data_IF_936695368164
#
_entry.id   IF_936695368164
#
_cell.length_a   1.000
_cell.length_b   1.000
_cell.length_c   1.000
_cell.angle_alpha   90.00
_cell.angle_beta   90.00
_cell.angle_gamma   90.00
#
_symmetry.space_group_name_H-M   'P 1'
#
loop_
_entity.id
_entity.type
_entity.pdbx_description
1 polymer ?
#
# COMPACT_ATOMS: atom_id res chain seq x y z
N UNK A 1 -14.15 15.74 -16.17
CA UNK A 1 -15.27 15.06 -17.58
C UNK A 1 -16.01 15.04 -16.02
N UNK A 2 -17.76 14.81 -16.41
CA UNK A 2 -18.51 14.82 -14.90
C UNK A 2 -18.95 12.82 -15.74
N UNK A 3 -19.35 12.11 -14.52
CA UNK A 3 -19.01 10.46 -14.44
C UNK A 3 -20.97 10.38 -14.00
N UNK A 4 -21.74 9.53 -14.11
CA UNK A 4 -22.82 8.87 -13.20
C UNK A 4 -22.28 7.44 -12.71
N UNK A 5 -21.39 7.10 -11.89
CA UNK A 5 -21.22 6.51 -10.99
C UNK A 5 -22.72 5.28 -10.57
N UNK A 6 -22.62 3.95 -11.03
CA UNK A 6 -23.72 3.54 -10.74
C UNK A 6 -23.14 2.14 -9.99
N UNK A 7 -24.17 1.63 -8.95
CA UNK A 7 -23.48 0.81 -8.08
C UNK A 7 -24.59 -0.56 -7.60
N UNK A 8 -23.95 -1.43 -7.68
CA UNK A 8 -25.30 -2.08 -7.35
C UNK A 8 -24.16 -3.27 -6.38
N UNK A 9 -25.20 -4.13 -5.20
CA UNK A 9 -24.68 -5.52 -4.72
C UNK A 9 -25.30 -6.52 -5.51
N UNK A 10 -24.57 -7.76 -5.44
CA UNK A 10 -24.77 -9.04 -5.77
C UNK A 10 -24.50 -10.13 -5.54
N UNK A 11 -24.93 -11.29 -5.39
CA UNK A 11 -24.12 -12.95 -5.26
C UNK A 11 -23.37 -13.16 -5.99
N UNK A 12 -22.14 -13.87 -5.82
CA UNK A 12 -21.26 -14.02 -6.67
C UNK A 12 -21.83 -14.37 -8.38
N UNK A 13 -22.68 -15.59 -8.01
CA UNK A 13 -22.85 -15.88 -9.63
C UNK A 13 -23.59 -15.21 -10.73
N UNK A 14 -24.21 -13.88 -10.34
CA UNK A 14 -24.68 -12.91 -11.48
C UNK A 14 -23.72 -11.70 -11.21
N UNK A 15 -22.36 -11.56 -10.57
CA UNK A 15 -21.15 -10.77 -11.31
C UNK A 15 -20.86 -10.31 -12.84
N UNK A 16 -20.80 -12.05 -13.10
CA UNK A 16 -20.17 -11.88 -14.93
C UNK A 16 -21.53 -11.20 -15.48
N UNK A 17 -22.77 -11.83 -15.76
CA UNK A 17 -23.68 -10.89 -16.27
C UNK A 17 -24.31 -9.20 -16.11
N UNK A 18 -24.07 -9.04 -14.54
CA UNK A 18 -23.59 -7.59 -14.42
C UNK A 18 -22.78 -6.55 -14.73
N UNK A 19 -21.29 -7.33 -14.68
CA UNK A 19 -20.48 -6.50 -15.33
C UNK A 19 -20.06 -6.21 -16.58
N UNK A 20 -20.56 -7.47 -17.30
CA UNK A 20 -21.10 -7.11 -18.85
C UNK A 20 -21.79 -6.51 -19.31
N UNK A 21 -22.86 -6.62 -18.60
CA UNK A 21 -24.53 -5.18 -18.63
C UNK A 21 -23.57 -3.58 -18.40
N UNK A 22 -22.82 -3.78 -17.66
CA UNK A 22 -22.41 -2.74 -17.28
C UNK A 22 -20.87 -1.99 -17.95
N UNK A 23 -20.08 -2.86 -18.89
CA UNK A 23 -19.46 -2.29 -19.35
C UNK A 23 -19.49 -2.21 -20.96
N UNK A 24 -21.05 -3.34 -21.72
CA UNK A 24 -21.77 -2.84 -23.07
C UNK A 24 -22.15 -1.63 -22.61
N UNK A 25 -22.41 -0.92 -21.49
CA UNK A 25 -23.19 0.31 -21.50
C UNK A 25 -22.77 1.73 -21.08
N UNK A 26 -21.56 1.22 -20.07
CA UNK A 26 -20.61 2.31 -19.44
C UNK A 26 -19.51 2.52 -20.35
N UNK A 27 -18.39 3.29 -19.91
CA UNK A 27 -17.50 3.51 -20.35
C UNK A 27 -16.27 3.14 -19.46
N UNK A 28 -15.34 2.57 -20.26
CA UNK A 28 -14.15 1.78 -19.44
C UNK A 28 -14.51 0.39 -18.82
N UNK A 29 -13.85 -0.22 -18.07
CA UNK A 29 -14.16 -1.50 -17.25
C UNK A 29 -15.02 -0.97 -15.88
N UNK A 30 -16.03 -2.06 -16.09
CA UNK A 30 -16.74 -2.34 -14.80
C UNK A 30 -15.93 -2.53 -13.06
N UNK A 31 -15.90 -2.55 -12.22
CA UNK A 31 -15.10 -2.33 -10.79
C UNK A 31 -15.76 -3.64 -10.21
N UNK A 32 -15.47 -4.57 -9.74
CA UNK A 32 -15.82 -5.74 -8.32
C UNK A 32 -15.38 -5.38 -7.56
N UNK A 33 -15.60 -5.12 -6.57
CA UNK A 33 -15.39 -4.67 -5.29
C UNK A 33 -15.81 -6.29 -4.35
N UNK A 34 -15.01 -6.52 -3.45
CA UNK A 34 -15.61 -7.78 -2.61
C UNK A 34 -15.79 -7.36 -1.36
N UNK A 35 -17.16 -7.61 -0.35
CA UNK A 35 -16.89 -6.78 0.88
C UNK A 35 -16.73 -7.55 2.18
N UNK A 36 -15.54 -7.38 2.97
CA UNK A 36 -14.99 -8.23 4.03
C UNK A 36 -13.01 -7.94 3.26
N UNK A 37 -12.88 -7.61 4.17
CA UNK A 37 -10.74 -7.57 4.05
C UNK A 37 -10.59 -8.71 4.34
N UNK A 38 -10.01 -9.45 3.09
CA UNK A 38 -9.27 -10.39 2.91
C UNK A 38 -7.98 -10.34 2.37
N UNK A 39 -7.30 -10.90 2.78
CA UNK A 39 -5.87 -10.10 2.29
C UNK A 39 -5.27 -12.00 1.91
N UNK A 40 -4.71 -11.57 0.38
CA UNK A 40 -4.64 -13.30 -0.30
C UNK A 40 -3.16 -13.55 0.08
N UNK A 41 -2.45 -12.68 0.17
CA UNK A 41 -0.94 -12.69 0.93
C UNK A 41 -0.95 -13.70 1.93
N UNK A 42 -1.77 -13.31 3.23
CA UNK A 42 -2.10 -14.15 4.05
C UNK A 42 -2.58 -15.42 4.01
N UNK A 43 -2.93 -15.58 2.46
CA UNK A 43 -3.49 -17.12 2.16
C UNK A 43 -5.39 -16.93 3.01
N UNK A 44 -5.39 -16.00 2.59
CA UNK A 44 -7.15 -15.83 3.06
C UNK A 44 -7.56 -15.87 1.62
N UNK A 45 -9.09 -16.23 1.99
CA UNK A 45 -9.92 -16.31 0.82
C UNK A 45 -11.33 -16.22 0.94
N UNK A 46 -11.51 -15.16 0.02
CA UNK A 46 -13.16 -14.44 0.61
C UNK A 46 -14.01 -15.37 0.39
N UNK A 47 -15.21 -14.83 1.68
CA UNK A 47 -15.68 -15.99 1.40
C UNK A 47 -16.92 -15.90 0.17
N UNK A 48 -16.72 -17.61 -0.70
CA UNK A 48 -17.49 -17.58 -1.84
C UNK A 48 -18.30 -17.09 -2.10
N UNK A 49 -19.70 -16.76 -1.15
CA UNK A 49 -20.98 -16.69 -0.88
C UNK A 49 -20.85 -15.49 -0.74
N UNK A 50 -19.82 -14.62 -0.20
CA UNK A 50 -20.43 -13.16 -0.22
C UNK A 50 -20.56 -12.51 -1.50
N UNK A 51 -21.65 -11.59 -0.76
CA UNK A 51 -22.03 -10.74 -1.87
C UNK A 51 -20.94 -9.62 -2.29
N UNK A 52 -21.06 -9.11 -3.67
CA UNK A 52 -19.99 -7.98 -4.18
C UNK A 52 -20.30 -6.93 -4.63
N UNK A 53 -19.81 -5.76 -4.47
CA UNK A 53 -20.32 -4.41 -5.17
C UNK A 53 -19.49 -4.42 -6.51
N UNK A 54 -21.03 -4.19 -7.57
CA UNK A 54 -19.99 -4.06 -8.53
C UNK A 54 -20.34 -2.41 -9.33
N UNK A 55 -19.34 -1.93 -10.08
CA UNK A 55 -19.41 0.00 -10.00
C UNK A 55 -19.39 -0.08 -11.65
N UNK A 56 -20.06 0.56 -12.36
CA UNK A 56 -19.57 1.38 -13.93
C UNK A 56 -20.01 2.67 -13.65
N UNK A 57 -19.51 3.06 -14.75
CA UNK A 57 -19.70 4.72 -15.30
C UNK A 57 -19.70 5.06 -16.25
N UNK A 58 -20.75 5.73 -16.20
CA UNK A 58 -21.16 6.67 -17.69
C UNK A 58 -21.03 8.05 -17.54
N UNK A 59 -20.46 8.37 -19.11
CA UNK A 59 -19.78 9.50 -19.09
C UNK A 59 -21.88 10.80 -19.35
N UNK A 60 -21.72 11.97 -18.35
CA UNK A 60 -22.41 12.64 -18.20
C UNK A 60 -22.89 13.90 -19.41
N UNK A 61 -23.00 13.23 -20.68
CA UNK A 61 -23.87 13.44 -21.63
C UNK A 61 -24.86 13.28 -22.01
N UNK A 62 -25.39 13.47 -23.43
CA UNK A 62 -26.68 13.11 -24.13
C UNK A 62 -27.41 11.76 -24.14
N UNK A 63 -26.07 10.96 -23.72
CA UNK A 63 -26.40 9.42 -24.24
C UNK A 63 -26.34 8.67 -22.79
N UNK A 64 -26.16 9.82 -21.99
CA UNK A 64 -26.20 8.81 -20.29
C UNK A 64 -27.91 8.44 -20.16
N UNK A 65 -29.06 9.03 -20.69
CA UNK A 65 -30.34 8.85 -19.89
C UNK A 65 -30.29 7.60 -20.58
N UNK A 66 -30.11 7.73 -21.84
CA UNK A 66 -30.37 6.23 -23.21
C UNK A 66 -29.20 4.37 -22.09
N UNK A 67 -28.30 4.99 -22.19
CA UNK A 67 -27.42 4.12 -21.67
C UNK A 67 -27.56 3.89 -20.09
N UNK A 68 -27.86 4.16 -19.36
CA UNK A 68 -28.72 3.96 -18.03
C UNK A 68 -30.28 3.27 -18.17
N UNK A 69 -30.94 3.90 -18.81
CA UNK A 69 -31.95 3.22 -19.05
C UNK A 69 -31.99 1.64 -19.77
N UNK A 70 -30.89 1.31 -20.38
CA UNK A 70 -30.47 -0.30 -20.69
C UNK A 70 -29.99 -0.62 -19.68
N UNK A 71 -29.41 -0.10 -18.61
CA UNK A 71 -28.50 -1.16 -17.56
C UNK A 71 -30.07 -1.16 -16.79
N UNK A 72 -30.93 -0.51 -16.36
CA UNK A 72 -32.21 -0.43 -16.09
C UNK A 72 -32.61 -1.87 -16.49
N UNK A 73 -32.88 -1.64 -17.74
CA UNK A 73 -33.78 -2.63 -17.80
C UNK A 73 -32.82 -4.19 -17.93
N UNK A 74 -31.89 -4.22 -17.88
CA UNK A 74 -31.11 -5.19 -17.97
C UNK A 74 -30.74 -5.82 -16.09
N UNK A 75 -30.92 -5.20 -15.36
CA UNK A 75 -30.90 -5.27 -13.81
C UNK A 75 -32.43 -5.82 -14.17
N UNK A 76 -33.83 -5.54 -14.19
CA UNK A 76 -34.61 -5.43 -13.72
C UNK A 76 -35.13 -6.96 -14.92
N UNK A 77 -34.28 -7.86 -15.16
CA UNK A 77 -34.33 -9.00 -16.02
C UNK A 77 -33.28 -9.57 -15.05
N UNK A 78 -32.76 -9.16 -14.52
CA UNK A 78 -31.71 -10.11 -13.03
C UNK A 78 -32.52 -10.23 -12.11
N UNK A 79 -33.09 -9.33 -11.66
CA UNK A 79 -34.11 -9.38 -10.95
C UNK A 79 -35.32 -10.45 -10.91
N UNK A 80 -35.69 -10.84 -11.79
CA UNK A 80 -36.85 -11.69 -12.07
C UNK A 80 -36.02 -12.96 -11.26
N UNK A 81 -34.79 -13.36 -11.42
CA UNK A 81 -34.19 -14.68 -11.53
C UNK A 81 -33.37 -14.59 -9.26
N UNK A 82 -33.09 -13.64 -9.40
CA UNK A 82 -32.68 -13.30 -7.30
C UNK A 82 -33.19 -11.89 -7.30
N UNK A 83 -33.39 -11.47 -5.77
CA UNK A 83 -34.02 -10.53 -4.89
C UNK A 83 -32.35 -9.36 -5.03
N UNK A 84 -32.34 -8.39 -6.06
CA UNK A 84 -31.16 -7.30 -6.37
C UNK A 84 -31.78 -6.54 -5.29
N UNK A 85 -30.54 -5.15 -4.76
CA UNK A 85 -31.60 -4.27 -4.09
C UNK A 85 -31.26 -3.05 -5.82
N UNK A 86 -31.78 -1.70 -5.00
CA UNK A 86 -31.65 -0.75 -6.15
C UNK A 86 -30.25 -0.02 -6.36
N UNK A 87 -30.43 -0.10 -8.00
CA UNK A 87 -28.98 0.34 -7.92
C UNK A 87 -29.08 1.81 -7.61
N UNK A 88 -27.58 1.69 -6.81
CA UNK A 88 -27.19 3.23 -6.24
C UNK A 88 -26.71 4.32 -7.52
N UNK A 89 -27.59 5.46 -7.77
CA UNK A 89 -26.40 6.30 -8.63
C UNK A 89 -25.67 7.58 -7.61
N UNK A 90 -24.35 7.80 -7.99
CA UNK A 90 -23.59 8.99 -7.82
C UNK A 90 -23.06 9.62 -9.17
N UNK A 91 -23.35 11.35 -8.75
CA UNK A 91 -22.63 11.66 -9.70
C UNK A 91 -21.23 12.09 -9.59
N UNK A 92 -20.50 11.97 -9.86
CA UNK A 92 -18.68 12.02 -9.82
C UNK A 92 -17.74 12.49 -10.90
N UNK A 93 -17.32 13.63 -10.56
CA UNK A 93 -16.16 14.56 -11.15
C UNK A 93 -15.09 13.98 -11.08
N UNK A 94 -14.54 14.36 -12.65
CA UNK A 94 -12.80 13.16 -12.96
C UNK A 94 -11.94 14.16 -11.70
N UNK A 95 -12.04 15.01 -10.97
CA UNK A 95 -11.64 15.92 -9.89
C UNK A 95 -12.08 15.15 -8.60
N UNK A 96 -13.21 14.80 -8.28
CA UNK A 96 -13.59 14.03 -6.87
C UNK A 96 -12.80 12.64 -6.24
N UNK A 97 -12.48 11.66 -6.97
CA UNK A 97 -11.28 10.60 -6.42
C UNK A 97 -9.98 11.28 -6.82
N UNK A 98 -9.79 12.08 -7.82
CA UNK A 98 -7.96 12.75 -7.74
C UNK A 98 -8.40 13.95 -6.31
N UNK A 99 -9.42 14.46 -5.67
CA UNK A 99 -9.97 15.27 -5.05
C UNK A 99 -10.20 15.14 -3.71
N UNK A 100 -9.78 13.72 -3.15
CA UNK A 100 -9.59 13.20 -1.82
C UNK A 100 -8.63 13.94 -1.69
N UNK A 101 -9.16 15.11 -0.98
CA UNK A 101 -7.96 15.70 0.13
C UNK A 101 -7.53 15.24 1.14
N UNK A 102 -6.38 14.52 0.34
CA UNK A 102 -5.09 14.06 1.14
C UNK A 102 -4.69 15.42 2.52
N UNK A 103 -4.78 15.23 3.74
CA UNK A 103 -4.20 16.34 4.06
C UNK A 103 -2.87 16.13 5.00
N UNK A 104 -2.14 17.26 4.69
CA UNK A 104 -0.62 17.00 5.35
C UNK A 104 -0.84 15.95 6.60
N UNK A 105 -0.17 15.24 6.46
CA UNK A 105 0.02 14.82 8.05
C UNK A 105 1.52 14.50 8.41
N UNK A 106 1.31 14.96 10.04
CA UNK A 106 2.75 14.89 10.48
C UNK A 106 2.79 13.28 11.56
N UNK A 107 3.85 12.88 11.02
CA UNK A 107 4.22 11.39 11.66
C UNK A 107 5.51 11.60 12.63
N UNK A 108 5.46 11.40 13.49
CA UNK A 108 6.71 11.13 14.79
C UNK A 108 6.92 12.55 15.04
N UNK A 109 7.83 13.20 15.07
CA UNK A 109 8.39 14.50 15.80
C UNK A 109 8.85 15.55 13.95
N UNK A 110 9.25 15.44 13.20
CA UNK A 110 9.67 15.94 12.19
C UNK A 110 9.07 15.75 11.30
N UNK A 111 8.78 14.44 10.31
CA UNK A 111 8.41 13.73 9.06
C UNK A 111 6.74 14.75 9.67
N UNK A 112 6.75 15.56 8.00
CA UNK A 112 5.23 15.86 7.50
C UNK A 112 5.20 15.21 6.16
N UNK A 113 4.04 14.04 5.74
CA UNK A 113 3.69 13.84 4.80
C UNK A 113 2.87 14.66 3.77
N UNK A 114 2.86 15.33 2.74
CA UNK A 114 2.44 16.35 1.83
C UNK A 114 1.68 16.02 0.63
N UNK A 115 0.86 15.52 0.60
CA UNK A 115 0.26 15.41 -1.30
C UNK A 115 0.61 16.91 -2.02
N UNK A 116 1.39 16.38 -3.45
CA UNK A 116 2.10 16.86 -3.88
C UNK A 116 1.12 18.42 -4.41
N UNK A 117 -0.26 18.56 -4.70
CA UNK A 117 -1.08 19.16 -4.91
C UNK A 117 -1.47 20.16 -4.11
N UNK A 118 -1.20 19.94 -2.37
CA UNK A 118 -0.96 20.50 -1.06
C UNK A 118 -0.41 21.78 -1.17
N UNK A 119 -0.78 23.10 -0.99
CA UNK A 119 -0.13 24.27 -0.12
C UNK A 119 0.12 24.18 1.10
N UNK A 120 1.21 24.06 1.02
CA UNK A 120 2.15 23.73 2.76
C UNK A 120 2.89 24.77 3.31
N UNK A 121 2.76 24.85 4.84
CA UNK A 121 3.14 25.80 5.30
C UNK A 121 4.18 24.76 6.03
N UNK A 122 5.49 24.64 5.96
CA UNK A 122 6.76 24.04 6.93
C UNK A 122 6.86 24.98 8.12
N UNK A 123 7.15 24.29 9.57
CA UNK A 123 7.53 24.88 10.21
C UNK A 123 9.52 24.28 9.87
N UNK A 124 10.54 25.26 10.74
CA UNK A 124 11.88 25.10 10.54
C UNK A 124 12.20 23.94 10.79
N UNK A 125 11.76 23.19 11.63
CA UNK A 125 11.92 21.52 11.79
C UNK A 125 11.29 20.55 11.01
N UNK A 126 10.70 20.72 10.02
CA UNK A 126 10.05 19.64 9.78
C UNK A 126 10.63 19.48 8.20
N UNK A 127 10.90 18.06 8.56
CA UNK A 127 10.93 17.64 7.07
C UNK A 127 10.08 17.23 6.42
N UNK A 128 9.72 17.79 5.11
CA UNK A 128 8.38 17.41 4.00
C UNK A 128 9.24 16.41 3.36
N UNK A 129 8.10 15.48 2.84
CA UNK A 129 7.93 14.14 2.35
C UNK A 129 6.85 14.80 1.31
N UNK A 130 6.74 14.78 -0.07
CA UNK A 130 5.89 15.64 -1.00
C UNK A 130 5.35 13.87 -1.80
N UNK A 131 4.38 13.61 -1.76
CA UNK A 131 4.16 12.09 -2.66
C UNK A 131 2.63 12.47 -3.23
N UNK A 132 2.73 12.01 -5.09
CA UNK A 132 1.50 12.11 -5.35
C UNK A 132 0.90 10.93 -5.02
N UNK A 133 -0.86 11.46 -4.53
CA UNK A 133 -1.13 10.44 -3.96
C UNK A 133 -1.76 9.62 -5.48
N UNK A 134 -1.36 8.32 -5.18
CA UNK A 134 -1.38 7.34 -6.78
C UNK A 134 -1.95 6.16 -5.90
N UNK A 135 -1.89 5.29 -7.48
CA UNK A 135 -2.90 3.86 -7.17
C UNK A 135 -1.72 2.88 -6.31
N UNK A 136 -0.55 2.98 -6.12
CA UNK A 136 0.31 2.22 -5.61
C UNK A 136 0.12 2.56 -3.85
N UNK A 137 0.08 1.19 -3.25
CA UNK A 137 0.64 1.53 -1.77
C UNK A 137 1.29 2.17 -1.05
N UNK A 138 0.52 2.53 0.24
CA UNK A 138 1.57 3.72 1.06
C UNK A 138 1.96 4.98 0.26
N UNK A 139 0.64 5.54 0.87
CA UNK A 139 0.49 6.71 0.21
C UNK A 139 1.05 7.61 2.04
N UNK A 140 1.06 7.11 3.14
CA UNK A 140 1.76 7.48 4.40
C UNK A 140 0.14 7.61 5.44
N UNK A 141 -0.86 7.23 4.78
CA UNK A 141 -1.93 7.43 5.72
C UNK A 141 -2.59 5.99 6.74
N UNK A 142 -1.98 4.82 6.19
CA UNK A 142 -2.00 3.49 6.45
C UNK A 142 -1.47 3.57 7.69
N UNK A 143 -2.48 3.12 8.68
CA UNK A 143 -1.24 2.63 9.97
C UNK A 143 0.07 2.30 10.27
N UNK A 144 0.02 1.08 9.14
CA UNK A 144 1.32 0.26 8.71
C UNK A 144 2.61 1.41 8.64
N UNK A 145 2.41 2.28 7.59
CA UNK A 145 3.36 2.75 6.85
C UNK A 145 3.44 4.03 8.25
N UNK A 146 2.73 4.82 8.81
CA UNK A 146 2.94 5.71 9.93
C UNK A 146 3.65 4.79 10.82
N UNK A 147 3.53 3.54 11.37
CA UNK A 147 4.59 3.11 12.40
C UNK A 147 5.43 3.15 11.53
N UNK A 148 5.67 2.39 10.61
CA UNK A 148 7.09 1.97 10.30
C UNK A 148 8.03 3.66 9.83
N UNK A 149 7.55 4.42 9.65
CA UNK A 149 7.68 6.27 9.17
C UNK A 149 8.60 6.57 10.79
N UNK A 150 7.87 6.39 11.61
CA UNK A 150 8.02 6.68 13.65
C UNK A 150 9.13 6.15 13.56
N UNK A 151 9.07 4.59 13.07
CA UNK A 151 10.66 3.94 13.67
C UNK A 151 11.48 4.44 12.45
N UNK A 152 11.33 4.71 11.35
CA UNK A 152 12.69 5.03 10.77
C UNK A 152 13.18 6.32 11.36
N UNK A 153 12.91 7.30 11.48
CA UNK A 153 12.75 8.69 11.97
C UNK A 153 13.58 8.63 13.32
N UNK A 154 13.27 7.32 14.07
CA UNK A 154 14.10 7.40 15.53
C UNK A 154 15.20 6.54 15.14
N UNK A 155 15.84 5.38 14.11
CA UNK A 155 16.72 5.15 14.49
C UNK A 155 17.87 5.14 12.99
N UNK A 156 17.45 5.54 11.87
CA UNK A 156 17.65 6.15 10.71
C UNK A 156 18.99 7.34 11.55
N UNK A 157 20.31 7.62 10.93
CA UNK A 157 21.33 8.56 11.03
C UNK A 157 21.82 8.85 9.95
N UNK A 158 22.23 9.85 9.59
CA UNK A 158 23.18 10.41 8.70
C UNK A 158 24.30 9.44 8.10
N UNK A 159 24.41 9.17 6.82
CA UNK A 159 25.20 8.44 6.56
C UNK A 159 24.74 6.65 6.18
N UNK A 160 23.88 6.11 6.82
CA UNK A 160 23.11 4.59 7.15
C UNK A 160 23.05 4.34 5.78
N UNK A 161 22.86 3.19 5.33
CA UNK A 161 22.59 2.77 3.99
C UNK A 161 21.24 1.86 4.67
N UNK A 162 20.08 2.31 3.43
CA UNK A 162 18.62 1.71 4.12
C UNK A 162 18.17 0.95 3.08
N UNK A 163 17.58 -0.31 3.36
CA UNK A 163 17.32 -1.47 2.69
C UNK A 163 15.66 -1.41 2.91
N UNK A 164 14.98 -1.04 1.95
CA UNK A 164 13.36 -1.29 1.49
C UNK A 164 13.13 -2.42 0.94
N UNK A 165 11.88 -3.40 1.16
CA UNK A 165 11.44 -4.39 0.83
C UNK A 165 10.20 -4.14 0.56
N UNK A 166 9.75 -4.08 -0.43
CA UNK A 166 8.34 -3.91 -0.50
C UNK A 166 7.89 -2.61 -0.66
N UNK A 167 9.22 -2.11 -1.50
CA UNK A 167 8.77 -0.58 -1.32
C UNK A 167 7.91 0.60 -2.12
N UNK A 168 6.77 -0.27 -2.39
CA UNK A 168 5.50 0.04 -3.09
C UNK A 168 6.02 1.74 -3.37
N UNK A 169 5.24 2.84 -3.31
CA UNK A 169 5.56 3.89 -3.12
C UNK A 169 7.07 4.79 -3.35
N UNK A 170 7.59 4.40 -2.30
CA UNK A 170 9.23 4.68 -2.38
C UNK A 170 8.99 5.12 -0.59
N UNK A 171 7.78 5.38 -0.41
CA UNK A 171 7.91 6.69 0.91
C UNK A 171 9.11 6.67 2.09
N UNK A 172 8.96 4.90 2.49
CA UNK A 172 10.12 4.97 3.17
C UNK A 172 11.54 5.35 3.11
N UNK A 173 12.05 5.05 1.53
CA UNK A 173 13.30 5.31 0.96
C UNK A 173 13.19 6.70 1.18
N UNK A 174 12.28 7.37 0.75
CA UNK A 174 12.42 9.25 0.54
C UNK A 174 12.08 9.27 1.91
N UNK A 175 11.66 8.67 3.11
CA UNK A 175 12.09 9.33 5.02
C UNK A 175 13.11 8.92 4.80
N UNK A 176 13.73 7.62 4.67
CA UNK A 176 14.96 7.57 5.40
C UNK A 176 16.58 8.81 4.59
N UNK A 177 16.09 8.91 3.66
CA UNK A 177 17.19 9.68 2.57
C UNK A 177 16.92 11.34 3.66
N UNK A 178 15.57 11.65 3.21
CA UNK A 178 14.92 12.85 3.49
C UNK A 178 15.72 13.00 5.30
N UNK A 179 16.17 12.09 6.11
CA UNK A 179 16.41 11.97 7.30
C UNK A 179 18.23 11.71 7.51
N UNK A 180 18.66 11.71 6.55
CA UNK A 180 20.11 11.65 6.31
C UNK A 180 20.83 10.61 5.88
N UNK A 181 19.96 9.23 5.22
CA UNK A 181 20.53 8.05 4.74
C UNK A 181 21.64 8.32 3.55
N UNK A 182 22.21 7.79 3.48
CA UNK A 182 23.82 8.13 2.60
C UNK A 182 23.18 7.30 1.16
N UNK A 183 22.61 6.29 1.43
CA UNK A 183 21.50 5.87 0.56
C UNK A 183 20.31 5.20 0.35
N UNK A 184 19.63 4.39 0.15
CA UNK A 184 18.72 3.46 -0.11
C UNK A 184 18.48 2.58 -1.04
N UNK A 185 18.15 1.52 -0.76
CA UNK A 185 18.41 0.38 -1.90
C UNK A 185 16.65 -0.49 -1.70
N UNK A 186 15.78 -0.32 -2.88
CA UNK A 186 14.06 -0.15 -2.34
C UNK A 186 14.13 -1.69 -3.64
N UNK A 187 13.12 -2.39 -3.06
CA UNK A 187 12.63 -3.83 -4.40
C UNK A 187 11.10 -3.79 -3.62
N UNK A 188 10.84 -4.12 -5.43
CA UNK A 188 9.75 -4.36 -5.19
C UNK A 188 9.23 -5.57 -6.56
N UNK A 189 8.43 -6.68 -6.02
CA UNK A 189 7.86 -7.43 -6.72
C UNK A 189 7.06 -7.05 -8.24
N UNK A 190 6.71 -5.64 -8.25
CA UNK A 190 5.29 -5.59 -8.87
C UNK A 190 6.36 -3.87 -9.80
N UNK A 191 6.26 -4.21 -11.03
CA UNK A 191 6.46 -3.24 -11.92
C UNK A 191 6.02 -1.94 -11.40
N UNK A 192 4.84 -1.51 -11.73
CA UNK A 192 3.93 -0.44 -11.15
C UNK A 192 4.67 0.40 -9.97
N UNK A 193 5.07 -0.53 -8.61
CA UNK A 193 5.48 0.00 -7.64
C UNK A 193 7.08 0.09 -8.37
N UNK A 194 7.47 -0.70 -8.96
CA UNK A 194 8.93 0.08 -9.55
C UNK A 194 9.06 1.19 -10.37
N UNK A 195 7.80 1.52 -10.97
CA UNK A 195 7.87 2.34 -11.73
C UNK A 195 7.26 3.92 -10.93
N UNK A 196 6.61 3.29 -9.90
CA UNK A 196 6.35 4.49 -9.05
C UNK A 196 7.11 4.83 -8.04
N UNK A 197 7.86 3.99 -7.31
CA UNK A 197 8.93 4.46 -6.43
C UNK A 197 10.52 5.24 -6.77
N UNK A 198 10.53 5.05 -8.07
CA UNK A 198 11.26 5.65 -8.97
C UNK A 198 10.52 6.88 -9.10
N UNK A 199 9.77 7.41 -9.89
CA UNK A 199 9.12 8.80 -9.92
C UNK A 199 9.15 9.24 -8.99
N UNK A 200 8.42 8.66 -7.59
CA UNK A 200 8.60 9.84 -6.33
C UNK A 200 10.11 10.23 -5.86
N UNK A 201 11.28 9.00 -5.81
CA UNK A 201 12.49 9.45 -5.50
C UNK A 201 12.87 10.68 -6.67
N UNK A 202 13.10 10.77 -7.69
CA UNK A 202 13.23 11.56 -8.85
C UNK A 202 12.41 12.63 -8.03
N UNK A 203 11.25 12.56 -8.19
CA UNK A 203 10.86 14.17 -7.57
C UNK A 203 10.68 14.73 -6.40
N UNK A 204 11.06 13.75 -5.06
CA UNK A 204 11.91 13.94 -4.35
C UNK A 204 13.68 14.76 -4.12
N UNK A 205 14.14 14.59 -5.22
CA UNK A 205 15.48 14.79 -5.56
C UNK A 205 16.08 14.13 -5.02
N UNK A 206 16.44 12.44 -4.96
CA UNK A 206 16.74 11.61 -4.31
C UNK A 206 17.32 10.67 -5.33
N UNK A 207 17.46 10.22 -6.69
CA UNK A 207 17.39 9.94 -7.77
C UNK A 207 18.80 9.29 -7.55
N UNK A 208 20.03 10.12 -7.44
CA UNK A 208 21.68 10.18 -7.17
C UNK A 208 21.38 9.33 -6.28
N UNK A 209 20.86 9.22 -5.15
CA UNK A 209 21.45 8.32 -3.77
C UNK A 209 19.77 7.17 -3.62
N UNK A 210 19.32 6.80 -4.82
CA UNK A 210 18.47 5.68 -4.48
C UNK A 210 18.61 4.68 -5.86
N UNK A 211 18.48 3.61 -5.42
CA UNK A 211 19.05 2.42 -6.00
C UNK A 211 17.21 1.55 -6.12
N UNK A 212 16.36 1.57 -7.16
CA UNK A 212 15.36 0.17 -6.90
C UNK A 212 15.22 -0.58 -7.97
N UNK A 213 15.01 -1.91 -7.46
CA UNK A 213 15.14 -3.01 -8.31
C UNK A 213 13.58 -3.76 -8.17
N UNK A 214 13.37 -4.70 -9.35
CA UNK A 214 12.79 -5.12 -9.54
C UNK A 214 13.07 -6.72 -9.12
N UNK A 215 12.35 -7.28 -7.96
CA UNK A 215 12.21 -8.71 -7.67
C UNK A 215 12.23 -8.21 -5.94
N UNK A 216 12.35 -9.24 -5.01
CA UNK A 216 12.69 -9.27 -3.40
C UNK A 216 13.79 -9.94 -3.27
N UNK A 217 14.48 -10.01 -1.86
CA UNK A 217 15.28 -10.94 -1.28
C UNK A 217 15.36 -12.09 -0.85
N UNK A 218 16.14 -13.00 -1.29
CA UNK A 218 17.56 -12.42 -1.81
C UNK A 218 17.78 -11.68 -3.09
N UNK A 219 18.82 -11.10 -3.51
CA UNK A 219 18.92 -10.15 -4.78
C UNK A 219 20.56 -10.15 -4.74
N UNK A 220 20.86 -10.20 -6.00
CA UNK A 220 22.40 -10.01 -6.32
C UNK A 220 23.06 -8.98 -5.99
N UNK A 221 22.16 -7.72 -6.13
CA UNK A 221 22.47 -6.20 -5.68
C UNK A 221 22.27 -5.95 -4.17
N UNK A 222 21.97 -6.82 -3.37
CA UNK A 222 21.22 -6.47 -1.89
C UNK A 222 22.98 -7.75 -1.09
N UNK A 223 23.27 -6.88 -0.40
CA UNK A 223 24.75 -7.53 -0.28
C UNK A 223 24.29 -7.74 1.16
N UNK A 224 24.39 -8.87 1.89
CA UNK A 224 24.83 -9.54 3.37
C UNK A 224 25.30 -8.65 4.24
N UNK A 225 24.82 -8.01 5.06
CA UNK A 225 25.48 -7.22 6.14
C UNK A 225 25.64 -5.87 5.68
N UNK A 226 24.81 -5.32 4.63
CA UNK A 226 25.15 -4.29 4.00
C UNK A 226 24.26 -3.31 4.52
N UNK A 227 23.43 -3.40 5.20
CA UNK A 227 22.58 -2.15 5.37
C UNK A 227 22.42 -1.96 7.05
N UNK A 228 22.44 -0.55 7.76
CA UNK A 228 22.18 -0.19 8.62
C UNK A 228 20.19 -0.13 9.28
N UNK A 229 19.94 0.00 8.11
CA UNK A 229 18.33 -0.14 8.88
C UNK A 229 17.69 -0.99 7.33
N UNK A 230 17.13 -1.69 7.63
CA UNK A 230 16.04 -2.75 6.98
C UNK A 230 14.52 -2.51 7.09
N UNK A 231 13.70 -1.58 6.13
CA UNK A 231 12.37 -1.86 6.26
C UNK A 231 11.71 -2.65 5.42
N UNK A 232 10.53 -3.38 5.83
CA UNK A 232 9.67 -4.45 5.22
C UNK A 232 8.29 -3.81 5.75
N UNK A 233 7.49 -3.22 5.00
CA UNK A 233 5.96 -3.11 4.96
C UNK A 233 5.08 -4.36 3.90
N UNK A 234 5.37 -5.31 4.84
CA UNK A 234 4.45 -6.61 4.06
C UNK A 234 3.90 -7.42 4.72
N UNK A 235 2.66 -8.55 3.89
CA UNK A 235 2.37 -9.14 5.18
C UNK A 235 3.10 -9.95 5.63
N UNK A 236 2.90 -10.63 6.34
CA UNK A 236 3.02 -11.39 7.67
C UNK A 236 3.59 -12.68 6.95
N UNK A 237 2.87 -13.39 5.92
CA UNK A 237 3.36 -14.30 5.47
C UNK A 237 4.60 -14.42 4.37
N UNK A 238 4.74 -13.22 3.84
CA UNK A 238 6.25 -12.97 3.42
C UNK A 238 7.16 -12.78 4.20
N UNK A 239 7.08 -11.63 5.09
CA UNK A 239 8.00 -11.55 6.60
C UNK A 239 7.99 -12.83 7.18
N UNK A 240 7.36 -14.07 7.38
CA UNK A 240 7.85 -15.34 7.75
C UNK A 240 8.83 -15.49 6.72
N UNK A 241 8.32 -15.51 5.76
CA UNK A 241 9.44 -16.53 4.36
C UNK A 241 10.75 -16.06 4.27
N UNK A 242 10.65 -14.53 3.97
CA UNK A 242 11.72 -13.62 4.00
C UNK A 242 12.45 -13.32 5.39
N UNK A 243 12.24 -13.82 6.79
CA UNK A 243 12.84 -13.99 7.73
C UNK A 243 14.69 -13.93 7.79
N UNK A 244 15.25 -15.45 6.94
CA UNK A 244 16.25 -15.27 7.04
C UNK A 244 17.52 -14.45 6.26
N UNK A 245 16.36 -13.81 4.99
CA UNK A 245 17.18 -13.19 4.21
C UNK A 245 17.17 -11.80 4.35
N UNK A 246 16.16 -11.08 5.04
CA UNK A 246 16.28 -9.37 6.14
C UNK A 246 17.31 -9.74 7.03
N UNK A 247 17.01 -11.03 7.89
CA UNK A 247 18.35 -10.91 9.17
C UNK A 247 19.63 -11.21 8.34
N UNK A 248 19.87 -11.35 7.29
CA UNK A 248 21.43 -11.55 6.27
C UNK A 248 21.28 -10.57 5.84
N UNK A 249 20.52 -9.19 5.32
CA UNK A 249 20.90 -8.37 5.14
C UNK A 249 21.27 -6.93 5.75
N UNK A 250 21.07 -7.18 6.88
CA UNK A 250 21.09 -6.69 8.09
C UNK A 250 22.55 -6.38 9.14
N UNK A 251 23.14 -5.24 8.72
CA UNK A 251 24.59 -5.06 9.08
C UNK A 251 24.45 -6.11 10.90
N UNK A 252 25.79 -5.80 12.12
CA UNK A 252 25.67 -6.74 13.20
C UNK A 252 25.12 -5.66 13.82
N UNK A 253 25.29 -4.34 13.88
CA UNK A 253 24.34 -3.08 14.58
C UNK A 253 23.26 -2.54 14.59
N UNK A 254 22.67 -2.68 13.63
CA UNK A 254 21.66 -2.74 11.94
C UNK A 254 20.36 -2.93 13.12
N UNK A 255 19.35 -2.46 12.11
CA UNK A 255 17.79 -2.65 12.45
C UNK A 255 16.98 -2.85 11.42
N UNK A 256 16.14 -3.58 11.68
CA UNK A 256 15.00 -4.27 10.79
C UNK A 256 13.65 -3.66 11.62
N UNK A 257 12.77 -3.01 10.17
CA UNK A 257 11.75 -2.11 11.04
C UNK A 257 10.22 -3.44 9.98
N UNK A 258 9.63 -4.07 10.55
CA UNK A 258 8.46 -4.69 10.27
C UNK A 258 7.35 -3.86 10.21
N UNK A 259 6.52 -3.95 9.33
CA UNK A 259 5.00 -4.03 9.27
C UNK A 259 4.32 -3.89 8.41
N UNK A 260 2.64 -4.11 8.40
CA UNK A 260 2.01 -4.91 7.54
C UNK A 260 1.50 -6.04 8.27
N UNK A 261 1.49 -6.02 9.46
CA UNK A 261 1.06 -7.86 10.28
C UNK A 261 -0.09 -7.47 11.52
N UNK A 262 -1.34 -7.76 11.00
CA UNK A 262 -1.89 -8.42 11.92
C UNK A 262 -2.05 -8.63 13.53
N UNK A 263 -2.45 -8.10 14.44
CA UNK A 263 -2.04 -8.35 15.74
C UNK A 263 -2.68 -10.03 16.00
N UNK A 264 -3.14 -10.34 15.62
CA UNK A 264 -3.44 -12.13 15.62
C UNK A 264 -2.27 -13.15 14.59
N UNK A 265 -1.27 -12.46 14.09
CA UNK A 265 -0.25 -12.97 12.98
C UNK A 265 0.96 -12.48 14.02
N UNK A 266 0.86 -11.61 14.96
CA UNK A 266 2.33 -10.94 15.75
C UNK A 266 3.40 -12.07 16.02
N UNK A 267 2.59 -13.00 16.84
CA UNK A 267 3.28 -14.24 17.02
C UNK A 267 4.08 -15.33 15.83
N UNK A 268 3.56 -15.44 15.14
CA UNK A 268 3.99 -16.15 14.15
C UNK A 268 4.98 -15.66 13.38
N UNK A 269 5.26 -14.42 13.13
CA UNK A 269 6.46 -13.29 12.48
C UNK A 269 7.50 -13.43 13.80
N UNK A 270 7.06 -12.83 14.95
CA UNK A 270 8.19 -12.89 15.92
C UNK A 270 9.09 -14.32 15.95
N UNK A 271 8.35 -15.61 15.86
CA UNK A 271 8.59 -16.70 16.40
C UNK A 271 9.90 -16.89 14.88
N UNK A 272 9.28 -16.71 13.67
CA UNK A 272 10.07 -16.64 12.51
C UNK A 272 11.57 -16.49 12.81
N UNK A 273 11.38 -14.81 13.11
CA UNK A 273 12.39 -13.79 13.20
C UNK A 273 13.65 -14.85 14.59
N UNK A 274 13.14 -15.28 15.05
CA UNK A 274 13.73 -15.99 16.66
C UNK A 274 14.58 -16.88 16.04
N UNK A 275 13.76 -17.43 15.15
CA UNK A 275 14.28 -19.10 14.93
C UNK A 275 15.61 -18.47 14.32
N UNK A 276 15.89 -17.22 13.30
CA UNK A 276 16.95 -17.06 12.38
C UNK A 276 18.08 -16.10 13.35
N UNK A 277 17.64 -15.85 14.06
CA UNK A 277 18.92 -15.53 15.13
C UNK A 277 18.75 -14.12 15.12
N UNK A 278 17.23 -13.50 15.07
CA UNK A 278 16.08 -12.07 15.41
C UNK A 278 16.12 -12.08 16.87
N UNK A 279 16.51 -10.56 17.49
CA UNK A 279 15.76 -10.09 18.94
C UNK A 279 15.16 -9.04 18.81
N UNK A 280 13.27 -9.15 19.53
CA UNK A 280 12.78 -8.12 18.70
C UNK A 280 12.87 -7.56 20.10
N UNK A 281 12.88 -5.99 19.47
CA UNK A 281 13.97 -5.02 20.72
C UNK A 281 12.04 -3.91 21.22
N UNK A 282 11.19 -3.80 20.68
CA UNK A 282 10.08 -3.02 20.45
C UNK A 282 8.92 -3.73 19.71
N UNK A 283 7.95 -3.66 20.44
CA UNK A 283 6.46 -3.68 18.99
C UNK A 283 5.73 -2.96 19.56
N UNK A 284 4.56 -2.56 18.96
CA UNK A 284 3.59 -1.30 18.76
C UNK A 284 2.38 -1.66 17.61
N UNK A 285 1.20 -1.40 18.27
CA UNK A 285 -0.17 -1.83 17.36
C UNK A 285 -0.54 -0.04 17.52
N UNK A 286 -1.12 -0.02 15.87
CA UNK A 286 -2.59 1.21 16.19
C UNK A 286 -3.84 0.43 14.94
N UNK A 287 -4.93 0.21 16.00
CA UNK A 287 -5.92 -0.19 15.70
C UNK A 287 -5.43 -1.54 15.51
N UNK A 288 -5.71 -2.86 14.05
CA UNK A 288 -5.07 -4.23 14.77
C UNK A 288 -4.06 -4.36 13.90
N UNK A 289 -3.00 -3.46 13.76
CA UNK A 289 -2.18 -3.30 12.89
C UNK A 289 -0.81 -3.33 13.79
N UNK A 290 0.30 -4.00 13.34
CA UNK A 290 1.75 -3.98 13.79
C UNK A 290 2.71 -3.62 13.40
N UNK A 291 3.71 -3.19 13.62
CA UNK A 291 5.17 -2.70 13.75
C UNK A 291 6.19 -3.43 15.00
N UNK A 292 7.09 -3.53 14.44
CA UNK A 292 8.14 -4.68 15.14
C UNK A 292 9.47 -3.88 14.68
N UNK A 293 10.82 -3.74 15.91
CA UNK A 293 11.85 -3.69 15.46
C UNK A 293 12.67 -4.91 16.34
N UNK A 294 13.41 -5.26 14.92
CA UNK A 294 14.21 -6.16 15.34
C UNK A 294 15.56 -6.34 15.42
N UNK A 295 16.39 -6.74 16.37
CA UNK A 295 17.92 -6.27 16.32
C UNK A 295 18.15 -7.95 15.34
N UNK A 296 19.58 -8.12 15.07
CA UNK A 296 20.65 -9.44 14.79
C UNK A 296 20.89 -9.53 16.54
N UNK A 297 20.75 -10.68 16.92
CA UNK A 297 21.56 -11.54 18.16
C UNK A 297 22.86 -11.78 17.82
N UNK A 298 23.06 -10.97 18.90
CA UNK A 298 24.98 -11.13 18.96
C UNK A 298 25.25 -12.89 19.18
N UNK A 299 25.87 -13.07 18.27
CA UNK A 299 26.85 -14.19 17.97
C UNK A 299 25.98 -15.91 16.95
N UNK A 300 24.77 -15.03 16.03
CA UNK A 300 24.61 -15.89 14.91
C UNK A 300 25.43 -15.79 14.15
N UNK A 301 26.43 -17.12 13.67
CA UNK A 301 27.11 -17.65 13.02
C UNK A 301 26.27 -17.82 11.67
#
# INVERSE_FOLDING_TARGET
>A
MRWLQLSIKAPPEYVEPLTHLFNIHGEGSASVERQGGFNPDEGESPDPTAWVTIRGWLPLDPTTETRKTAIDVGVRLIRHLVDLPEVEELEVSDGEWRNQKFEPIRVGTNLVIVPRSTVFHANPTDIVIELEPGLAFGTGHHPTTLMCLEEIEKVVKPGDRFLDVGCGSGVLSIAALALGAGHSTGLDIEDDAVISSNANLAAAGFSDKSTILAGSIPHDHVADRGFDVVGANISANVLIALAQPLIDSVSDDGVIITSGVLDTRLDDVIAAFKKVGGKVESSRMIEDWTSTRIKRSAGSK
#
